data_IF_508976809067
#
_entry.id   IF_508976809067
#
_cell.length_a   1.000
_cell.length_b   1.000
_cell.length_c   1.000
_cell.angle_alpha   90.00
_cell.angle_beta   90.00
_cell.angle_gamma   90.00
#
_symmetry.space_group_name_H-M   'P 1'
#
loop_
_entity.id
_entity.type
_entity.pdbx_description
1 polymer ?
#
# COMPACT_ATOMS: atom_id res chain seq x y z
N UNK A 1 10.08 -11.47 11.99
CA UNK A 1 10.05 -11.54 10.42
C UNK A 1 9.02 -10.34 9.61
N UNK A 2 9.54 -9.91 8.05
CA UNK A 2 8.80 -8.79 7.82
C UNK A 2 8.58 -9.19 6.65
N UNK A 3 7.20 -8.93 5.69
CA UNK A 3 7.45 -9.08 4.23
C UNK A 3 7.07 -7.93 3.79
N UNK A 4 7.77 -7.94 2.14
CA UNK A 4 7.91 -6.94 1.78
C UNK A 4 6.58 -6.92 0.29
N UNK A 5 6.19 -6.13 0.34
CA UNK A 5 4.77 -6.43 -1.01
C UNK A 5 5.12 -4.98 -2.04
N UNK A 6 5.12 -5.52 -3.34
CA UNK A 6 5.19 -4.96 -4.50
C UNK A 6 3.83 -4.36 -4.88
N UNK A 7 3.70 -3.00 -5.21
CA UNK A 7 2.36 -2.33 -5.46
C UNK A 7 2.59 -1.68 -6.53
N UNK A 8 1.28 -1.76 -7.73
CA UNK A 8 1.37 -0.36 -8.47
C UNK A 8 -0.03 0.21 -8.73
N UNK A 9 -0.14 1.55 -8.66
CA UNK A 9 -1.45 2.19 -8.93
C UNK A 9 -1.85 1.95 -10.10
N UNK A 10 -3.07 1.91 -10.38
CA UNK A 10 -3.49 1.61 -11.52
C UNK A 10 -4.12 2.96 -12.58
N UNK A 11 -4.95 3.71 -11.13
CA UNK A 11 -4.92 5.24 -11.70
C UNK A 11 -3.21 6.66 -12.22
N UNK A 12 -2.76 5.93 -11.84
CA UNK A 12 -1.56 6.78 -11.91
C UNK A 12 0.15 6.24 -12.55
N UNK A 13 -0.26 4.55 -12.30
CA UNK A 13 1.11 4.14 -12.52
C UNK A 13 1.99 4.12 -11.23
N UNK A 14 2.29 5.03 -10.53
CA UNK A 14 2.81 4.63 -9.19
C UNK A 14 3.20 3.77 -8.79
N UNK A 15 4.49 2.94 -8.26
CA UNK A 15 5.01 1.80 -8.14
C UNK A 15 5.70 1.82 -6.43
N UNK A 16 5.22 1.37 -5.50
CA UNK A 16 5.89 1.37 -4.10
C UNK A 16 6.00 0.09 -3.69
N UNK A 17 6.71 -0.02 -2.31
CA UNK A 17 6.76 -0.95 -1.31
C UNK A 17 6.26 -0.86 -0.09
N UNK A 18 5.56 -1.68 0.30
CA UNK A 18 4.81 -2.04 1.79
C UNK A 18 5.80 -2.90 2.30
N UNK A 19 6.05 -2.65 3.80
CA UNK A 19 6.30 -3.48 4.68
C UNK A 19 5.40 -3.85 5.76
N UNK A 20 5.36 -5.11 5.91
CA UNK A 20 4.25 -5.75 6.61
C UNK A 20 5.40 -6.47 7.84
N UNK A 21 5.06 -6.34 9.04
CA UNK A 21 5.67 -6.78 10.08
C UNK A 21 4.43 -7.99 10.22
N UNK A 22 5.17 -9.68 10.19
CA UNK A 22 4.44 -10.42 10.53
C UNK A 22 4.39 -10.57 11.91
N UNK A 23 3.19 -11.17 12.54
CA UNK A 23 3.04 -11.45 13.75
C UNK A 23 4.51 -12.01 14.99
N UNK A 24 5.00 -12.56 14.48
CA UNK A 24 5.94 -13.16 15.02
C UNK A 24 7.17 -12.51 14.66
N UNK A 25 7.21 -11.01 14.69
CA UNK A 25 8.16 -9.71 14.29
C UNK A 25 8.42 -9.12 15.89
N UNK A 26 9.46 -9.50 16.61
CA UNK A 26 9.70 -9.21 18.12
C UNK A 26 10.14 -8.04 18.25
N UNK A 27 10.33 -7.03 16.74
CA UNK A 27 10.75 -5.78 16.72
C UNK A 27 9.39 -4.90 17.12
N UNK A 28 9.60 -3.89 18.13
CA UNK A 28 8.51 -2.94 18.45
C UNK A 28 8.42 -1.82 17.38
N UNK A 29 9.48 -1.19 17.00
CA UNK A 29 9.96 0.01 16.61
C UNK A 29 9.20 -0.30 14.97
N UNK A 30 8.08 0.71 14.41
CA UNK A 30 7.58 0.63 13.37
C UNK A 30 8.32 0.96 12.00
N UNK A 31 9.26 1.73 12.04
CA UNK A 31 10.13 1.63 11.01
C UNK A 31 11.59 0.67 11.15
N UNK A 32 11.78 -0.08 12.42
CA UNK A 32 12.59 -0.50 12.38
C UNK A 32 12.69 -1.73 10.70
N UNK A 33 13.36 -2.18 10.16
CA UNK A 33 13.26 -2.98 8.88
C UNK A 33 14.12 -4.23 9.83
N UNK A 34 13.28 -5.58 9.61
CA UNK A 34 14.02 -7.02 10.03
C UNK A 34 15.36 -6.51 8.82
N UNK A 35 16.34 -7.43 9.74
CA UNK A 35 17.46 -7.54 9.05
C UNK A 35 17.21 -8.58 7.57
N UNK A 36 17.96 -8.45 6.94
CA UNK A 36 17.44 -9.25 5.12
C UNK A 36 17.43 -10.56 5.42
N UNK A 37 18.21 -11.20 6.24
CA UNK A 37 17.89 -12.65 6.89
C UNK A 37 16.68 -12.98 7.09
N UNK A 38 15.87 -11.85 7.69
CA UNK A 38 14.22 -12.10 8.23
C UNK A 38 13.26 -11.37 7.17
N UNK A 39 13.76 -11.05 6.03
CA UNK A 39 12.32 -10.53 4.92
C UNK A 39 12.64 -11.49 4.31
N UNK A 40 11.08 -11.42 4.33
CA UNK A 40 10.15 -12.23 3.12
C UNK A 40 9.68 -11.43 1.91
N UNK A 41 10.19 -11.83 0.49
CA UNK A 41 9.60 -10.73 -0.76
C UNK A 41 8.38 -11.70 -1.15
N UNK A 42 7.14 -10.96 -1.08
CA UNK A 42 6.08 -11.34 -1.25
C UNK A 42 5.64 -11.25 -2.59
N UNK A 43 5.40 -11.68 -3.75
CA UNK A 43 5.34 -11.50 -4.72
C UNK A 43 6.89 -11.61 -5.99
N UNK A 44 6.30 -10.64 -6.98
CA UNK A 44 7.48 -10.25 -7.80
C UNK A 44 7.24 -8.47 -8.20
N UNK A 45 8.91 -8.00 -7.73
CA UNK A 45 8.94 -6.66 -8.49
C UNK A 45 8.28 -6.54 -10.25
N UNK A 46 8.95 -7.21 -10.99
CA UNK A 46 8.41 -6.54 -11.99
C UNK A 46 6.89 -7.47 -12.69
N UNK A 47 5.95 -7.80 -11.22
CA UNK A 47 4.98 -8.22 -11.51
C UNK A 47 4.00 -7.71 -10.04
N UNK A 48 4.02 -5.95 -9.88
CA UNK A 48 3.44 -5.85 -8.95
C UNK A 48 2.20 -5.85 -8.75
N UNK A 49 1.42 -6.27 -7.26
CA UNK A 49 0.18 -6.83 -7.62
C UNK A 49 -0.82 -4.99 -7.52
N UNK A 50 -1.80 -4.89 -8.24
CA UNK A 50 -2.50 -3.76 -8.50
C UNK A 50 -3.24 -3.17 -7.51
N UNK A 51 -3.03 -2.22 -6.68
CA UNK A 51 -4.09 -1.87 -5.41
C UNK A 51 -3.41 -0.35 -5.90
N UNK A 52 -4.38 0.37 -5.51
CA UNK A 52 -5.06 2.22 -5.14
C UNK A 52 -3.70 2.42 -4.83
N UNK A 53 -3.19 4.19 -4.59
CA UNK A 53 -2.01 4.61 -3.93
C UNK A 53 -3.12 5.56 -2.94
N UNK A 54 -2.67 5.94 -1.84
CA UNK A 54 -3.71 6.51 -1.15
C UNK A 54 -3.69 7.79 -1.50
N UNK A 55 -2.89 8.99 -2.63
CA UNK A 55 -3.47 9.71 -3.34
C UNK A 55 -4.08 9.70 -4.02
N UNK A 56 -4.69 8.39 -5.12
CA UNK A 56 -5.79 8.31 -5.94
C UNK A 56 -7.04 7.72 -4.74
N UNK A 57 -7.08 7.39 -4.55
CA UNK A 57 -8.00 6.93 -3.29
C UNK A 57 -8.25 8.05 -2.56
N UNK A 58 -7.89 8.99 -2.15
CA UNK A 58 -8.08 9.99 -1.23
C UNK A 58 -9.14 11.18 -2.18
N UNK A 59 -8.26 11.27 -3.62
CA UNK A 59 -9.25 12.01 -4.54
C UNK A 59 -10.40 11.24 -4.94
N UNK A 60 -10.18 9.88 -5.04
CA UNK A 60 -11.24 9.13 -5.50
C UNK A 60 -12.46 9.77 -4.12
N UNK A 61 -12.44 9.70 -3.11
CA UNK A 61 -13.35 9.57 -1.84
C UNK A 61 -13.61 11.33 -2.12
N UNK A 62 -12.56 11.96 -2.43
CA UNK A 62 -13.34 13.03 -2.43
C UNK A 62 -13.61 13.46 -3.47
N UNK A 63 -13.80 12.94 -4.75
CA UNK A 63 -14.85 13.29 -5.84
C UNK A 63 -16.22 12.62 -5.57
N UNK A 64 -16.32 11.34 -4.61
CA UNK A 64 -17.57 10.72 -5.08
C UNK A 64 -18.19 11.61 -3.29
N UNK A 65 -17.43 11.85 -2.70
CA UNK A 65 -18.47 12.98 -1.58
C UNK A 65 -18.56 14.52 -1.99
N UNK A 66 -18.58 14.83 -3.08
CA UNK A 66 -19.30 16.05 -4.05
C UNK A 66 -20.16 15.44 -5.12
N UNK A 67 -20.46 14.57 -5.17
CA UNK A 67 -20.97 14.05 -6.17
C UNK A 67 -22.24 13.72 -5.38
N UNK A 68 -22.26 13.24 -3.87
CA UNK A 68 -23.58 12.92 -3.06
C UNK A 68 -23.97 13.99 -2.43
N UNK A 69 -23.36 15.68 -2.71
CA UNK A 69 -23.93 16.27 -2.21
C UNK A 69 -24.48 17.21 -3.45
N UNK A 70 -24.49 16.80 -4.51
CA UNK A 70 -25.00 17.61 -5.96
C UNK A 70 -26.63 17.13 -6.13
N UNK A 71 -27.13 16.34 -5.52
CA UNK A 71 -28.64 15.08 -5.95
C UNK A 71 -29.31 15.87 -5.21
N UNK A 72 -29.65 17.21 -4.80
CA UNK A 72 -30.46 17.33 -3.69
C UNK A 72 -30.96 18.42 -3.51
N UNK A 73 -31.20 19.15 -5.38
CA UNK A 73 -32.15 20.84 -5.91
C UNK A 73 -33.40 20.09 -6.19
#
# INVERSE_FOLDING_TARGET
MCEIHYFKCPPCSKRWQEYKKLASCESFEPEARCPENLVLYVGMEKKPEIRECDECRDLREILESFEEEGEGE
#
